data_IF_586587444898
#
_entry.id   IF_586587444898
#
_cell.length_a   1.000
_cell.length_b   1.000
_cell.length_c   1.000
_cell.angle_alpha   90.00
_cell.angle_beta   90.00
_cell.angle_gamma   90.00
#
_symmetry.space_group_name_H-M   'P 1'
#
loop_
_entity.id
_entity.type
_entity.pdbx_description
1 polymer ?
#
# COMPACT_ATOMS: atom_id res chain seq x y z
N UNK A 1 -7.65 -15.93 -2.36
CA UNK A 1 -7.09 -14.55 -1.33
C UNK A 1 -6.93 -13.43 -1.85
N UNK A 2 -7.00 -12.94 -2.88
CA UNK A 2 -7.47 -11.70 -3.43
C UNK A 2 -8.81 -11.11 -3.67
N UNK A 3 -9.33 -12.37 -4.00
CA UNK A 3 -10.95 -12.05 -3.45
C UNK A 3 -11.53 -11.60 -2.02
N UNK A 4 -10.86 -12.15 -1.48
CA UNK A 4 -11.89 -12.05 -0.10
C UNK A 4 -10.95 -10.65 0.68
N UNK A 5 -9.50 -10.13 -0.21
CA UNK A 5 -9.02 -8.51 0.31
C UNK A 5 -9.81 -8.07 -0.59
N UNK A 6 -10.06 -8.58 -1.39
CA UNK A 6 -11.46 -7.29 -2.49
C UNK A 6 -12.61 -6.79 -1.98
N UNK A 7 -13.46 -8.25 -1.69
CA UNK A 7 -14.61 -7.62 -0.79
C UNK A 7 -14.53 -6.85 0.36
N UNK A 8 -12.89 -7.34 1.40
CA UNK A 8 -13.19 -6.14 2.15
C UNK A 8 -13.10 -4.82 1.94
N UNK A 9 -12.25 -4.60 0.72
CA UNK A 9 -11.98 -3.30 1.16
C UNK A 9 -13.00 -2.45 -0.31
N UNK A 10 -13.69 -3.23 -0.69
CA UNK A 10 -14.85 -2.68 -1.47
C UNK A 10 -16.33 -2.33 -0.92
N UNK A 11 -16.51 -3.35 0.12
CA UNK A 11 -17.14 -2.80 1.17
C UNK A 11 -16.95 -1.67 2.34
N UNK A 12 -15.96 -1.90 2.13
CA UNK A 12 -15.34 -0.41 3.18
C UNK A 12 -15.11 0.85 2.02
N UNK A 13 -16.00 1.97 1.96
CA UNK A 13 -16.33 3.34 1.63
C UNK A 13 -14.77 4.17 1.96
N UNK A 14 -14.53 4.02 3.22
CA UNK A 14 -13.27 4.78 3.79
C UNK A 14 -12.27 4.87 3.14
N UNK A 15 -11.69 3.16 2.36
CA UNK A 15 -10.66 3.10 1.94
C UNK A 15 -11.17 3.91 0.23
N UNK A 16 -10.10 4.21 -0.13
CA UNK A 16 -10.21 5.10 -1.78
C UNK A 16 -9.61 4.42 -2.89
N UNK A 17 -8.71 4.52 -2.18
CA UNK A 17 -7.55 2.77 -3.62
C UNK A 17 -6.71 2.00 -2.33
N UNK A 18 -6.29 0.79 -3.11
CA UNK A 18 -5.61 0.26 -1.99
C UNK A 18 -4.14 -0.71 -3.11
N UNK A 19 -3.27 -1.17 -2.99
CA UNK A 19 -2.40 -1.99 -3.17
C UNK A 19 -1.36 -3.29 -2.61
N UNK A 20 -1.47 -4.54 -3.06
CA UNK A 20 -1.28 -5.47 -2.46
C UNK A 20 0.85 -5.21 -3.20
N UNK A 21 1.70 -5.38 -1.72
CA UNK A 21 3.17 -5.37 -2.59
C UNK A 21 3.99 -6.57 -1.46
N UNK A 22 5.45 -6.32 -1.50
CA UNK A 22 5.89 -7.11 -1.14
C UNK A 22 5.77 -8.82 -1.67
N UNK A 23 6.03 -10.19 -0.64
CA UNK A 23 6.36 -11.23 -0.90
C UNK A 23 4.77 -12.05 -1.68
N UNK A 24 3.54 -11.50 -1.34
CA UNK A 24 2.33 -12.05 -1.80
C UNK A 24 2.16 -11.41 -3.46
N UNK A 25 2.74 -10.45 -3.32
CA UNK A 25 3.09 -9.66 -5.09
C UNK A 25 3.74 -10.17 -5.92
N UNK A 26 4.97 -10.42 -5.29
CA UNK A 26 6.03 -10.57 -6.19
C UNK A 26 6.36 -12.38 -6.64
N UNK A 27 5.42 -12.94 -5.60
CA UNK A 27 5.68 -14.70 -5.67
C UNK A 27 6.17 -15.32 -4.82
N UNK A 28 7.12 -14.49 -3.77
CA UNK A 28 7.84 -15.16 -2.63
C UNK A 28 7.48 -15.44 -1.70
N UNK A 29 6.33 -15.12 -1.78
CA UNK A 29 5.77 -15.39 -0.34
C UNK A 29 5.71 -17.04 0.16
N UNK A 30 5.88 -17.40 1.23
CA UNK A 30 5.80 -18.80 2.05
C UNK A 30 4.59 -18.51 3.24
N UNK A 31 4.73 -19.76 3.73
CA UNK A 31 3.19 -20.02 4.69
C UNK A 31 3.46 -18.97 5.98
N UNK A 32 4.66 -18.41 6.29
CA UNK A 32 4.80 -17.92 7.10
C UNK A 32 4.49 -16.28 7.40
N UNK A 33 4.99 -16.07 5.84
CA UNK A 33 4.62 -14.47 5.33
C UNK A 33 3.45 -13.96 6.16
N UNK A 34 3.73 -12.27 5.93
CA UNK A 34 2.61 -11.77 6.44
C UNK A 34 1.89 -10.93 5.08
N UNK A 35 1.22 -10.48 5.27
CA UNK A 35 0.23 -10.15 3.98
C UNK A 35 0.17 -8.59 3.89
N UNK A 36 1.03 -7.87 2.92
CA UNK A 36 1.40 -6.43 2.94
C UNK A 36 0.19 -5.89 1.92
N UNK A 37 -0.54 -5.53 2.59
CA UNK A 37 -1.38 -4.40 1.96
C UNK A 37 -1.24 -2.53 2.33
N UNK A 38 -1.42 -1.48 1.24
CA UNK A 38 -1.33 -0.30 0.94
C UNK A 38 -2.37 -0.09 0.90
N UNK A 39 -3.16 1.01 1.57
CA UNK A 39 -4.37 1.67 1.47
C UNK A 39 -4.28 3.48 1.61
N UNK A 40 -5.26 4.10 0.68
CA UNK A 40 -5.06 5.59 0.82
C UNK A 40 -6.51 5.53 1.30
N UNK A 41 -6.88 6.41 2.55
CA UNK A 41 -8.07 6.58 3.47
C UNK A 41 -8.53 7.98 2.89
N UNK A 42 -10.17 8.06 3.18
CA UNK A 42 -10.28 9.33 3.24
C UNK A 42 -10.56 9.83 4.35
N UNK A 43 -10.76 9.52 5.74
CA UNK A 43 -10.88 10.13 7.19
C UNK A 43 -9.55 8.77 7.98
N UNK A 44 -8.44 9.71 8.00
CA UNK A 44 -7.13 9.21 9.23
C UNK A 44 -7.63 8.34 10.49
N UNK A 45 -8.86 8.22 11.20
CA UNK A 45 -9.32 7.49 12.15
C UNK A 45 -8.76 6.97 12.83
N UNK A 46 -8.31 6.88 14.15
CA UNK A 46 -7.74 5.44 14.23
C UNK A 46 -8.68 4.14 14.48
N UNK A 47 -9.56 4.45 15.04
CA UNK A 47 -10.83 3.48 15.24
C UNK A 47 -10.93 2.80 14.20
N UNK A 48 -10.97 3.36 12.90
CA UNK A 48 -11.23 2.80 11.68
C UNK A 48 -10.02 1.90 10.95
N UNK A 49 -8.85 2.41 11.12
CA UNK A 49 -7.85 1.87 10.61
C UNK A 49 -7.29 0.55 11.20
N UNK A 50 -7.79 0.69 12.69
CA UNK A 50 -7.79 -0.43 13.55
C UNK A 50 -9.02 -1.53 13.23
N UNK A 51 -9.82 -1.00 12.92
CA UNK A 51 -11.08 -2.14 12.46
C UNK A 51 -10.69 -2.85 10.91
N UNK A 52 -10.34 -2.28 10.02
CA UNK A 52 -9.92 -2.12 9.37
C UNK A 52 -8.70 -3.30 9.46
N UNK A 53 -8.21 -3.00 9.76
CA UNK A 53 -6.56 -4.11 10.04
C UNK A 53 -7.14 -5.30 10.68
N UNK A 54 -7.98 -5.41 11.64
CA UNK A 54 -9.09 -6.56 12.83
C UNK A 54 -9.85 -7.18 11.45
N UNK A 55 -10.49 -6.72 10.55
CA UNK A 55 -11.03 -7.26 9.51
C UNK A 55 -10.49 -8.22 8.66
N UNK A 56 -9.48 -7.54 8.23
CA UNK A 56 -8.54 -8.36 7.20
C UNK A 56 -7.71 -9.14 8.22
N UNK A 57 -7.41 -9.30 9.26
CA UNK A 57 -6.64 -10.68 10.10
C UNK A 57 -7.28 -11.92 10.18
N UNK A 58 -8.48 -11.56 10.60
CA UNK A 58 -9.81 -12.21 10.83
C UNK A 58 -10.03 -13.05 9.34
N UNK A 59 -10.46 -12.38 8.45
CA UNK A 59 -10.67 -12.76 7.32
C UNK A 59 -9.60 -13.87 6.46
N UNK A 60 -8.58 -13.59 7.16
CA UNK A 60 -7.66 -13.92 5.92
C UNK A 60 -6.45 -15.19 6.66
N UNK A 61 -6.64 -14.94 7.90
CA UNK A 61 -6.10 -16.13 9.34
C UNK A 61 -4.85 -15.70 9.15
N UNK A 62 -4.37 -14.49 8.65
CA UNK A 62 -2.71 -14.33 8.49
C UNK A 62 -2.73 -12.67 9.12
N UNK A 63 -1.22 -12.60 9.41
CA UNK A 63 -0.72 -10.98 10.17
C UNK A 63 -1.28 -10.45 8.81
N UNK A 64 -1.53 -9.27 8.66
CA UNK A 64 -1.40 -7.93 8.29
C UNK A 64 -0.57 -6.43 7.90
N UNK A 65 0.44 -6.96 7.31
CA UNK A 65 1.30 -5.31 7.14
C UNK A 65 0.45 -4.42 6.65
N UNK A 66 -0.36 -2.83 7.53
CA UNK A 66 -1.01 -2.46 6.74
C UNK A 66 -0.14 -1.01 6.73
N UNK A 67 0.04 -0.60 5.94
CA UNK A 67 0.11 0.70 5.51
C UNK A 67 -0.21 1.69 5.16
N UNK A 68 -0.31 2.40 5.55
CA UNK A 68 -1.66 4.09 5.62
C UNK A 68 -0.58 4.65 4.72
N UNK A 69 -0.99 5.06 2.91
CA UNK A 69 -0.57 5.62 1.76
C UNK A 69 0.02 6.90 2.09
N UNK A 70 -1.56 7.61 3.08
CA UNK A 70 -1.57 9.21 3.28
C UNK A 70 -0.33 9.40 4.45
N UNK A 71 0.21 8.54 4.92
CA UNK A 71 1.21 9.12 6.21
C UNK A 71 2.93 8.45 5.70
N UNK A 72 3.03 7.74 4.64
CA UNK A 72 3.99 7.14 4.13
C UNK A 72 4.64 8.42 3.59
N UNK A 73 5.98 8.16 3.99
CA UNK A 73 7.31 8.49 3.74
C UNK A 73 8.22 7.85 2.85
N UNK A 74 8.41 6.70 3.71
CA UNK A 74 9.95 6.12 2.65
C UNK A 74 9.44 6.09 1.72
N UNK A 75 10.22 6.74 1.06
CA UNK A 75 10.74 6.99 -0.60
C UNK A 75 11.24 4.76 -1.25
N UNK A 76 11.30 4.48 -0.64
CA UNK A 76 11.79 3.28 -0.87
C UNK A 76 10.66 2.14 -0.79
N UNK A 77 9.83 2.11 0.23
CA UNK A 77 8.79 1.58 0.43
C UNK A 77 7.71 2.35 -0.71
N UNK A 78 7.57 3.64 -1.16
CA UNK A 78 6.54 4.02 -1.66
C UNK A 78 7.40 3.54 -3.07
N UNK A 79 7.89 3.67 -3.62
CA UNK A 79 8.68 2.30 -5.04
C UNK A 79 8.59 1.55 -5.36
N UNK A 80 8.65 0.42 -3.89
CA UNK A 80 8.06 -0.90 -4.13
C UNK A 80 6.53 -0.93 -4.29
N UNK A 81 6.17 -0.42 -3.83
CA UNK A 81 4.33 -0.50 -4.13
C UNK A 81 4.04 0.08 -5.00
N UNK A 82 4.83 1.14 -5.49
CA UNK A 82 3.88 1.56 -7.16
C UNK A 82 4.64 0.58 -8.19
N UNK A 83 5.97 0.04 -7.63
CA UNK A 83 6.24 -0.42 -9.28
C UNK A 83 6.16 -1.98 -9.18
N UNK A 84 5.53 -2.68 -8.27
CA UNK A 84 4.53 -4.07 -8.30
C UNK A 84 3.16 -3.99 -9.13
N UNK A 85 2.45 -2.50 -8.89
CA UNK A 85 1.44 -1.98 -9.66
C UNK A 85 0.36 -2.91 -9.27
N UNK A 86 0.26 -3.70 -8.47
CA UNK A 86 -0.81 -4.82 -8.26
C UNK A 86 -1.50 -3.85 -7.27
N UNK A 87 -3.29 -3.33 -7.70
CA UNK A 87 -4.30 -2.29 -7.29
C UNK A 87 -4.96 -3.43 -6.85
N UNK A 88 -6.02 -3.05 -5.77
CA UNK A 88 -6.61 -4.09 -4.88
C UNK A 88 -8.36 -3.24 -5.02
N UNK A 89 -7.70 -2.18 -5.46
CA UNK A 89 -8.97 -0.98 -5.52
C UNK A 89 -8.77 0.36 -5.76
N UNK A 90 -9.53 0.61 -7.14
CA UNK A 90 -9.05 2.03 -7.81
C UNK A 90 -9.84 3.11 -7.48
N UNK A 91 -9.62 4.29 -7.48
CA UNK A 91 -10.55 5.40 -7.30
C UNK A 91 -9.42 6.53 -8.26
N UNK A 92 -10.59 7.32 -8.76
CA UNK A 92 -9.91 8.43 -9.40
C UNK A 92 -8.54 9.45 -9.03
N UNK A 93 -8.29 9.43 -7.68
CA UNK A 93 -7.55 9.99 -6.85
C UNK A 93 -5.96 9.26 -6.93
N UNK A 94 -6.16 7.95 -7.58
CA UNK A 94 -5.05 7.46 -7.38
C UNK A 94 -4.16 7.49 -8.43
N UNK A 95 -4.68 8.36 -9.42
CA UNK A 95 -3.53 8.84 -10.75
C UNK A 95 -3.09 9.86 -9.96
N UNK A 96 -4.06 10.79 -9.96
CA UNK A 96 -2.62 11.85 -8.95
C UNK A 96 -2.00 11.59 -7.48
N UNK A 97 -2.00 10.66 -7.04
CA UNK A 97 -1.46 10.07 -5.94
C UNK A 97 -0.31 9.74 -6.68
N UNK A 98 -0.06 8.47 -7.52
CA UNK A 98 0.85 7.73 -8.26
C UNK A 98 1.76 8.98 -9.03
N UNK A 99 1.11 9.73 -9.47
CA UNK A 99 2.27 10.90 -10.26
C UNK A 99 2.90 11.75 -9.02
N UNK A 100 2.21 12.57 -8.37
CA UNK A 100 2.67 13.12 -7.06
C UNK A 100 3.98 12.51 -6.83
N UNK A 101 3.66 11.09 -6.55
CA UNK A 101 4.49 9.86 -5.56
C UNK A 101 5.90 9.94 -6.43
N UNK A 102 5.54 9.43 -7.60
CA UNK A 102 6.77 9.27 -8.95
C UNK A 102 7.62 10.62 -9.06
N UNK A 103 7.39 11.62 -8.96
CA UNK A 103 8.12 12.59 -8.90
C UNK A 103 8.42 13.24 -7.49
N UNK A 104 8.44 12.70 -6.65
CA UNK A 104 9.35 12.68 -5.12
C UNK A 104 10.34 11.47 -5.05
N UNK A 105 10.05 10.57 -5.53
CA UNK A 105 10.91 9.41 -5.54
C UNK A 105 11.63 10.02 -7.05
N UNK A 106 11.81 10.14 -7.93
CA UNK A 106 12.67 10.76 -8.91
C UNK A 106 13.71 11.62 -8.24
N UNK A 107 12.99 12.65 -7.90
CA UNK A 107 14.12 13.67 -7.10
C UNK A 107 14.74 13.37 -6.03
N UNK A 108 14.07 12.48 -5.04
CA UNK A 108 14.87 12.19 -3.92
C UNK A 108 15.56 11.09 -4.71
N UNK A 109 15.91 10.25 -5.63
CA UNK A 109 17.11 9.77 -5.82
C UNK A 109 17.77 10.21 -6.83
N UNK A 110 17.40 11.11 -7.71
CA UNK A 110 18.14 12.55 -8.51
C UNK A 110 19.10 13.40 -7.31
N UNK A 111 18.62 13.30 -6.26
CA UNK A 111 19.55 13.96 -4.96
C UNK A 111 20.47 13.19 -4.16
N UNK A 112 19.98 12.15 -4.17
CA UNK A 112 21.36 10.80 -3.64
C UNK A 112 22.23 10.99 -4.71
N UNK A 113 22.05 10.35 -5.66
CA UNK A 113 23.00 10.28 -6.65
C UNK A 113 24.07 11.66 -6.95
N UNK A 114 23.64 12.70 -6.83
CA UNK A 114 24.16 13.76 -7.00
C UNK A 114 24.73 14.56 -5.49
N UNK A 115 24.58 13.80 -4.74
CA UNK A 115 25.50 13.70 -3.08
C UNK A 115 25.95 12.52 -3.35
N UNK A 116 26.24 11.28 -3.64
CA UNK A 116 26.84 9.82 -3.89
C UNK A 116 28.12 10.08 -4.73
N UNK A 117 27.79 11.23 -5.97
CA UNK A 117 28.65 11.46 -6.72
C UNK A 117 29.55 12.32 -6.59
N UNK A 118 29.46 13.55 -5.38
CA UNK A 118 30.72 14.37 -5.07
C UNK A 118 31.03 14.26 -4.06
#
# INVERSE_FOLDING_TARGET
>A
MKKKINSILSADDNVEFAYLFGSYADGSAEDSSDIDIAVYLQDLDIDMRLDLHHKLQKALHKDIDLVILNEAKNIYLLKSILYQDIVLKDHPKRTDFELKKEHEIKDFLAFRNYIDAA
#
